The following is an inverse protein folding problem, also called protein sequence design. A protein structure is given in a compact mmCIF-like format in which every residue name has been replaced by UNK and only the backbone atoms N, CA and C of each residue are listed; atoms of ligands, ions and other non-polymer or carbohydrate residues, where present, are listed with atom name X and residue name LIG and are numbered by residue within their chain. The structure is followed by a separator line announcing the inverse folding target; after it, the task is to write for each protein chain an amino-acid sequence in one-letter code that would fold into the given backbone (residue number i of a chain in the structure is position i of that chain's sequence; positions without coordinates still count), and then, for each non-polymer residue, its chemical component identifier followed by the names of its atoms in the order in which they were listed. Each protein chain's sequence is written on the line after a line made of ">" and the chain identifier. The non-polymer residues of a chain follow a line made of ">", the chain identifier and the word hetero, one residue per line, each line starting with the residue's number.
data_IF_271097673578
#
_entry.id   IF_271097673578
#
_cell.length_a   1.000
_cell.length_b   1.000
_cell.length_c   1.000
_cell.angle_alpha   90.00
_cell.angle_beta   90.00
_cell.angle_gamma   90.00
#
_symmetry.space_group_name_H-M   'P 1'
#
loop_
_entity.id
_entity.type
_entity.pdbx_description
1 polymer ?
#
# COMPACT_ATOMS: atom_id res chain seq x y z
N UNK A 1 -3.92 20.16 -5.53
CA UNK A 1 -3.89 19.00 -6.33
C UNK A 1 -2.34 18.18 -5.44
N UNK A 2 -2.74 17.11 -4.73
CA UNK A 2 -1.75 16.31 -4.81
C UNK A 2 -0.89 15.55 -6.13
N UNK A 3 0.27 15.89 -6.49
CA UNK A 3 0.74 15.81 -7.56
C UNK A 3 0.77 13.98 -7.59
N UNK A 4 1.21 12.96 -8.28
CA UNK A 4 1.61 11.87 -7.83
C UNK A 4 2.91 11.39 -7.33
N UNK A 5 2.79 11.89 -5.77
CA UNK A 5 4.43 12.14 -5.34
C UNK A 5 4.92 10.63 -5.22
N UNK A 6 6.00 10.65 -5.78
CA UNK A 6 7.21 9.19 -5.62
C UNK A 6 7.41 8.69 -4.58
N UNK A 7 6.24 8.60 -3.71
CA UNK A 7 6.30 8.10 -2.13
C UNK A 7 7.12 7.04 -1.63
N UNK A 8 8.31 7.68 -0.97
CA UNK A 8 9.07 6.56 -0.76
C UNK A 8 8.53 5.60 0.49
N UNK A 9 8.83 4.11 0.91
CA UNK A 9 8.12 3.54 1.69
C UNK A 9 8.11 4.29 2.86
N UNK A 10 8.84 4.99 3.64
CA UNK A 10 9.24 5.40 4.83
C UNK A 10 7.59 6.83 4.81
N UNK A 11 7.56 7.46 4.01
CA UNK A 11 6.58 8.69 3.57
C UNK A 11 5.39 7.96 3.70
N UNK A 12 5.83 6.63 2.98
CA UNK A 12 4.17 6.06 3.24
C UNK A 12 3.60 5.79 4.70
N UNK A 13 5.02 5.05 5.26
CA UNK A 13 4.57 4.52 6.63
C UNK A 13 4.21 5.95 7.38
N UNK A 14 4.93 7.02 7.14
CA UNK A 14 4.35 8.57 8.21
C UNK A 14 3.28 8.61 7.91
N UNK A 15 2.63 8.91 6.53
CA UNK A 15 1.22 9.34 6.38
C UNK A 15 0.11 8.15 7.21
N UNK A 16 0.46 6.78 7.37
CA UNK A 16 -0.20 5.83 7.74
C UNK A 16 -0.54 6.02 9.29
N UNK A 17 0.83 6.01 9.86
CA UNK A 17 1.38 6.85 11.45
C UNK A 17 0.41 7.25 12.12
N UNK A 18 -0.73 8.19 10.90
CA UNK A 18 -1.73 9.65 11.57
C UNK A 18 -2.62 9.14 11.97
N UNK A 19 -2.83 7.49 11.08
CA UNK A 19 -4.64 7.27 11.08
C UNK A 19 -4.49 6.10 12.08
N UNK A 20 -3.01 4.95 11.93
CA UNK A 20 -3.07 3.91 12.38
C UNK A 20 -2.36 3.70 13.38
N UNK A 21 -2.08 3.48 15.12
CA UNK A 21 -1.47 3.15 15.81
C UNK A 21 -1.12 2.21 15.87
N UNK A 22 0.55 1.67 15.84
CA UNK A 22 1.38 0.28 15.99
C UNK A 22 1.29 -0.14 14.66
N UNK A 23 1.39 -1.27 14.81
CA UNK A 23 0.82 -2.33 13.17
C UNK A 23 1.97 -1.98 12.25
N UNK A 24 3.47 -1.91 13.14
CA UNK A 24 4.78 -1.40 11.82
C UNK A 24 5.20 -2.35 11.14
N UNK A 25 4.81 -3.73 11.42
CA UNK A 25 5.39 -4.71 9.94
C UNK A 25 4.08 -4.81 8.98
N UNK A 26 3.06 -4.80 9.24
CA UNK A 26 1.88 -4.48 8.04
C UNK A 26 1.99 -2.92 7.29
N UNK A 27 2.39 -1.88 8.05
CA UNK A 27 2.86 -0.74 7.20
C UNK A 27 3.70 -0.95 6.20
N UNK A 28 4.78 -1.22 7.11
CA UNK A 28 6.38 -1.68 6.05
C UNK A 28 5.90 -2.00 4.51
N UNK A 29 5.07 -2.90 4.94
CA UNK A 29 4.44 -4.16 3.89
C UNK A 29 4.09 -3.35 2.92
N UNK A 30 2.76 -3.01 3.07
CA UNK A 30 2.01 -2.11 2.47
C UNK A 30 2.85 -1.31 1.69
N UNK A 31 3.80 -0.31 2.25
CA UNK A 31 4.22 0.59 1.38
C UNK A 31 5.46 -0.02 0.49
N UNK A 32 5.82 -0.87 1.00
CA UNK A 32 6.83 -1.52 0.01
C UNK A 32 5.93 -2.16 -1.17
N UNK A 33 5.29 -2.55 -1.33
CA UNK A 33 4.03 -3.26 -2.25
C UNK A 33 3.62 -1.82 -3.53
N UNK A 34 2.78 -0.78 -2.80
CA UNK A 34 2.81 0.47 -3.01
C UNK A 34 4.24 0.94 -4.04
N UNK A 35 5.46 0.56 -3.46
CA UNK A 35 6.59 1.15 -3.98
C UNK A 35 7.00 0.49 -5.62
N UNK A 36 6.81 -0.81 -4.76
CA UNK A 36 7.36 -1.86 -6.20
C UNK A 36 5.75 -1.75 -7.05
N UNK A 37 4.77 -1.66 -7.04
CA UNK A 37 3.97 -0.30 -8.03
C UNK A 37 4.26 0.37 -9.31
N UNK A 38 4.97 1.43 -8.24
CA UNK A 38 5.53 2.37 -8.87
C UNK A 38 6.89 2.83 -9.69
N UNK A 39 8.13 1.38 -8.94
CA UNK A 39 9.00 0.82 -9.90
C UNK A 39 8.69 -0.01 -10.90
N UNK A 40 7.83 -0.73 -11.32
CA UNK A 40 7.06 -1.48 -12.43
C UNK A 40 6.93 -0.13 -13.17
N UNK A 41 5.86 0.62 -13.08
CA UNK A 41 5.97 1.70 -13.95
C UNK A 41 6.58 2.22 -14.25
N UNK A 42 7.98 2.47 -13.74
CA UNK A 42 8.95 3.04 -13.96
C UNK A 42 10.19 1.91 -14.84
N UNK A 43 9.68 0.88 -15.30
CA UNK A 43 11.11 0.13 -15.27
C UNK A 43 10.22 -0.36 -17.04
N UNK A 44 11.43 -0.80 -17.67
CA UNK A 44 11.28 -0.99 -19.24
C UNK A 44 10.30 -1.38 -19.79
N UNK A 45 9.65 -2.23 -20.91
CA UNK A 45 8.28 -2.75 -21.39
C UNK A 45 8.79 -4.03 -20.95
N UNK A 46 10.01 -4.47 -21.48
CA UNK A 46 10.06 -5.83 -21.54
C UNK A 46 9.89 -6.58 -19.61
N UNK A 47 10.64 -6.24 -18.67
CA UNK A 47 10.58 -5.94 -17.52
C UNK A 47 8.91 -6.16 -17.04
N UNK A 48 8.35 -4.71 -17.40
CA UNK A 48 7.41 -4.81 -16.55
C UNK A 48 6.43 -5.79 -16.93
N UNK A 49 6.04 -6.47 -17.82
CA UNK A 49 5.20 -7.64 -18.19
C UNK A 49 5.51 -8.75 -17.04
N UNK A 50 6.78 -8.78 -16.63
CA UNK A 50 7.11 -10.01 -16.14
C UNK A 50 7.05 -9.89 -13.88
N UNK A 51 6.90 -8.56 -13.75
CA UNK A 51 6.88 -8.30 -12.59
C UNK A 51 5.04 -8.49 -12.09
N UNK A 52 4.59 -9.48 -11.61
CA UNK A 52 3.57 -9.76 -10.43
C UNK A 52 3.42 -8.75 -9.69
N UNK A 53 2.30 -8.18 -9.26
CA UNK A 53 2.11 -7.69 -7.96
C UNK A 53 2.19 -8.33 -6.82
N UNK A 54 2.45 -7.77 -5.71
CA UNK A 54 3.01 -8.52 -4.77
C UNK A 54 1.58 -8.34 -3.64
N UNK A 55 0.68 -9.17 -3.56
CA UNK A 55 -0.04 -9.32 -2.94
C UNK A 55 -0.32 -9.62 -1.31
N UNK A 56 -0.93 -8.74 -0.05
CA UNK A 56 -0.54 -8.86 1.23
C UNK A 56 -1.81 -9.59 1.39
N UNK A 57 -1.62 -10.78 2.26
CA UNK A 57 -2.04 -10.92 3.32
C UNK A 57 -1.81 -11.08 4.37
N UNK A 58 -2.97 -10.03 5.63
CA UNK A 58 -2.86 -9.71 6.75
C UNK A 58 -3.43 -10.86 7.23
N UNK A 59 -3.01 -11.49 8.24
CA UNK A 59 -3.40 -11.96 9.49
C UNK A 59 -3.02 -11.46 11.04
N UNK A 60 -4.65 -11.38 11.69
CA UNK A 60 -4.69 -10.97 13.22
C UNK A 60 -6.21 -10.92 13.38
N UNK A 61 -6.46 -10.66 14.74
CA UNK A 61 -7.68 -10.47 15.60
C UNK A 61 -8.37 -9.31 14.79
N UNK A 62 -9.91 -9.01 15.27
CA UNK A 62 -10.85 -7.92 14.77
C UNK A 62 -10.27 -6.98 15.59
N UNK A 63 -10.81 -5.77 14.45
CA UNK A 63 -10.52 -3.98 14.85
C UNK A 63 -9.55 -3.64 15.29
N UNK A 64 -8.03 -4.59 14.99
CA UNK A 64 -6.48 -4.38 14.82
C UNK A 64 -5.88 -3.40 14.00
N UNK A 65 -7.10 -3.03 12.87
CA UNK A 65 -6.76 -1.79 11.66
C UNK A 65 -6.23 -2.50 10.23
N UNK A 66 -6.16 -4.00 10.40
CA UNK A 66 -6.34 -4.42 9.28
C UNK A 66 -6.77 -3.35 7.63
N UNK A 67 -8.17 -3.55 8.20
CA UNK A 67 -8.80 -3.17 6.84
C UNK A 67 -8.73 -1.32 6.27
N UNK A 68 -8.76 -0.52 7.79
CA UNK A 68 -7.98 0.62 8.26
C UNK A 68 -6.78 0.63 7.00
N UNK A 69 -5.63 -0.11 7.10
CA UNK A 69 -4.27 0.18 6.45
C UNK A 69 -5.01 0.17 5.09
N UNK A 70 -5.78 -0.89 4.36
CA UNK A 70 -6.07 -0.84 2.86
C UNK A 70 -6.48 0.42 2.64
N UNK A 71 -7.98 0.57 3.43
CA UNK A 71 -8.49 1.67 3.27
C UNK A 71 -8.14 3.12 3.07
N UNK A 72 -6.43 3.18 4.27
CA UNK A 72 -5.88 4.58 3.81
C UNK A 72 -5.04 4.43 2.59
N UNK A 73 -4.23 3.68 2.52
CA UNK A 73 -3.48 3.06 1.58
C UNK A 73 -3.96 3.53 0.27
N UNK A 74 -5.22 2.82 -0.27
CA UNK A 74 -5.79 3.11 -1.30
C UNK A 74 -6.09 5.05 -1.39
N UNK A 75 -6.83 5.30 -0.21
CA UNK A 75 -6.56 6.66 -0.61
C UNK A 75 -5.69 8.27 -0.83
N UNK A 76 -4.15 7.59 -0.22
CA UNK A 76 -2.80 7.80 -0.61
C UNK A 76 -2.74 7.44 -1.90
N UNK A 77 -2.95 6.52 -2.44
CA UNK A 77 -2.64 6.07 -3.73
C UNK A 77 -3.51 6.70 -4.83
N UNK A 78 -4.45 7.00 -4.57
CA UNK A 78 -5.56 7.70 -5.29
C UNK A 78 -6.08 6.82 -6.00
N UNK A 79 -6.29 5.09 -5.42
CA UNK A 79 -6.75 4.13 -5.81
C UNK A 79 -8.25 3.36 -5.58
N UNK A 80 -8.72 3.32 -6.50
CA UNK A 80 -10.23 2.59 -6.21
C UNK A 80 -9.98 1.51 -5.21
N UNK A 81 -11.16 1.73 -4.21
CA UNK A 81 -10.72 0.61 -3.23
C UNK A 81 -12.11 -0.28 -2.95
N UNK A 82 -12.35 -1.58 -3.35
CA UNK A 82 -13.37 -2.13 -2.50
C UNK A 82 -13.28 -3.52 -1.51
N UNK A 83 -14.29 -3.45 -0.43
CA UNK A 83 -13.99 -4.68 0.28
C UNK A 83 -15.28 -5.31 0.15
N UNK A 84 -14.96 -6.64 0.02
CA UNK A 84 -16.04 -7.38 -0.43
C UNK A 84 -16.20 -8.82 0.64
N UNK A 85 -17.16 -8.93 1.30
CA UNK A 85 -17.52 -10.31 2.22
C UNK A 85 -18.10 -11.05 1.93
N UNK A 86 -17.50 -12.46 2.02
CA UNK A 86 -18.98 -13.81 2.11
C UNK A 86 -19.38 -14.37 3.12
#
# INVERSE_FOLDING_TARGET
>A
MIEEKNLTPQQIVRELDKYIIGQKEAKRSVAIALRNRWRRLNSDEDIREEIIPNNILMIGPTGVGKTEIARRLAKLAMAPFVKVEA
#
